data_IF_131673345002
#
_entry.id   IF_131673345002
#
_cell.length_a   1.000
_cell.length_b   1.000
_cell.length_c   1.000
_cell.angle_alpha   90.00
_cell.angle_beta   90.00
_cell.angle_gamma   90.00
#
_symmetry.space_group_name_H-M   'P 1'
#
loop_
_entity.id
_entity.type
_entity.pdbx_description
1 polymer ?
#
# COMPACT_ATOMS: atom_id res chain seq x y z
N UNK A 1 -34.70 55.50 15.78
CA UNK A 1 -34.38 55.76 14.04
C UNK A 1 -32.76 54.91 13.64
N UNK A 2 -33.41 53.87 12.86
CA UNK A 2 -32.10 52.96 12.10
C UNK A 2 -30.92 53.79 11.88
N UNK A 3 -29.79 53.00 12.59
CA UNK A 3 -28.49 52.36 11.27
C UNK A 3 -27.74 51.72 12.46
N UNK A 4 -27.63 50.17 11.13
CA UNK A 4 -27.41 48.74 10.87
C UNK A 4 -25.49 48.86 11.54
N UNK A 5 -24.40 48.37 12.36
CA UNK A 5 -23.38 47.98 11.95
C UNK A 5 -23.09 46.41 12.76
N UNK A 6 -23.67 45.40 12.56
CA UNK A 6 -22.91 44.37 12.62
C UNK A 6 -21.29 44.50 12.05
N UNK A 7 -20.12 44.28 13.39
CA UNK A 7 -19.29 43.68 13.34
C UNK A 7 -18.03 43.74 14.59
N UNK A 8 -17.72 42.64 14.83
CA UNK A 8 -16.43 42.55 15.30
C UNK A 8 -17.01 41.07 16.91
N UNK A 9 -16.54 40.06 16.34
CA UNK A 9 -15.47 39.59 16.22
C UNK A 9 -15.28 39.10 17.74
N UNK A 10 -14.32 37.82 17.95
CA UNK A 10 -13.45 37.31 18.99
C UNK A 10 -14.29 37.09 20.02
N UNK A 11 -14.05 35.98 20.92
CA UNK A 11 -13.71 35.07 21.32
C UNK A 11 -14.09 33.24 21.72
N UNK A 12 -13.08 33.16 20.26
CA UNK A 12 -13.09 31.48 20.12
C UNK A 12 -12.59 31.45 21.37
N UNK A 13 -13.30 30.73 22.35
CA UNK A 13 -12.50 29.75 23.02
C UNK A 13 -12.51 28.22 22.81
N UNK A 14 -10.88 28.03 22.09
CA UNK A 14 -10.19 27.17 21.87
C UNK A 14 -10.74 25.64 22.32
N UNK A 15 -11.59 24.92 22.17
CA UNK A 15 -11.25 23.71 22.89
C UNK A 15 -11.07 22.85 21.44
N UNK A 16 -9.62 22.78 21.09
CA UNK A 16 -9.25 22.19 19.67
C UNK A 16 -9.61 20.74 20.61
N UNK A 17 -10.55 20.06 20.58
CA UNK A 17 -10.07 18.33 20.72
C UNK A 17 -9.35 17.98 20.14
N UNK A 18 -8.29 17.15 20.55
CA UNK A 18 -7.15 16.10 19.88
C UNK A 18 -8.25 15.52 18.58
N UNK A 19 -8.39 15.97 17.41
CA UNK A 19 -8.74 14.65 16.59
C UNK A 19 -8.30 13.28 16.64
N UNK A 20 -8.67 12.44 17.98
CA UNK A 20 -8.13 11.03 17.56
C UNK A 20 -8.19 10.52 15.97
N UNK A 21 -6.49 10.61 15.65
CA UNK A 21 -6.59 10.12 14.54
C UNK A 21 -7.11 9.08 14.43
N UNK A 22 -8.41 8.55 13.45
CA UNK A 22 -8.81 7.04 13.44
C UNK A 22 -7.44 6.28 13.26
N UNK A 23 -8.06 5.24 14.22
CA UNK A 23 -6.77 4.05 14.31
C UNK A 23 -7.67 3.09 13.05
N UNK A 24 -6.86 3.32 11.83
CA UNK A 24 -7.17 2.58 10.97
C UNK A 24 -7.24 1.16 11.11
N UNK A 25 -8.14 0.57 10.56
CA UNK A 25 -8.54 -0.91 10.80
C UNK A 25 -8.11 -1.87 10.35
N UNK A 26 -7.76 -2.89 10.53
CA UNK A 26 -6.88 -4.13 9.53
C UNK A 26 -7.57 -4.28 8.11
N UNK A 27 -8.95 -3.74 8.44
CA UNK A 27 -9.85 -4.06 6.80
C UNK A 27 -9.45 -2.68 6.27
N UNK A 28 -8.99 -1.46 6.93
CA UNK A 28 -8.55 -0.25 6.07
C UNK A 28 -6.93 -0.69 5.56
N UNK A 29 -6.10 -1.17 5.75
CA UNK A 29 -4.93 -1.41 5.77
C UNK A 29 -4.68 -2.15 4.43
N UNK A 30 -5.98 -3.32 4.62
CA UNK A 30 -5.96 -3.88 3.29
C UNK A 30 -6.51 -3.38 2.74
N UNK A 31 -7.39 -2.40 1.85
CA UNK A 31 -8.27 -1.62 1.44
C UNK A 31 -7.30 -0.76 0.77
N UNK A 32 -6.56 -0.08 1.78
CA UNK A 32 -5.51 0.58 1.09
C UNK A 32 -4.48 0.00 0.64
N UNK A 33 -4.16 -0.61 0.72
CA UNK A 33 -3.06 -1.48 0.01
C UNK A 33 -3.70 -2.35 -1.19
N UNK A 34 -4.88 -2.51 -1.67
CA UNK A 34 -5.46 -2.74 -2.37
C UNK A 34 -6.02 -1.42 -3.49
N UNK A 35 -6.09 -0.41 -3.06
CA UNK A 35 -6.47 0.81 -3.57
C UNK A 35 -5.01 1.31 -3.81
N UNK A 36 -3.99 0.84 -3.36
CA UNK A 36 -2.46 1.24 -3.73
C UNK A 36 -2.23 0.72 -5.20
N UNK A 37 -3.18 0.04 -5.66
CA UNK A 37 -2.53 -0.75 -7.07
C UNK A 37 -3.88 -0.15 -8.33
N UNK A 38 -4.08 0.60 -7.59
CA UNK A 38 -5.54 1.80 -8.69
C UNK A 38 -4.34 2.68 -9.17
N UNK A 39 -3.90 2.26 -10.15
CA UNK A 39 -2.91 3.17 -11.61
C UNK A 39 -3.70 4.53 -11.90
N UNK A 40 -4.23 4.59 -12.15
CA UNK A 40 -5.66 5.72 -12.52
C UNK A 40 -6.15 6.78 -11.94
N UNK A 41 -6.44 6.24 -10.58
CA UNK A 41 -7.28 6.82 -9.39
C UNK A 41 -8.39 7.08 -9.04
N UNK A 42 -9.22 6.34 -9.86
CA UNK A 42 -10.49 6.35 -10.46
C UNK A 42 -11.30 5.90 -9.30
N UNK A 43 -10.28 5.15 -7.99
CA UNK A 43 -11.34 5.14 -6.48
C UNK A 43 -11.76 3.37 -6.58
N UNK A 44 -11.61 2.80 -8.25
CA UNK A 44 -11.59 1.36 -8.07
C UNK A 44 -10.74 0.32 -8.62
N UNK A 45 -10.35 -0.91 -8.38
CA UNK A 45 -9.16 -1.45 -9.29
C UNK A 45 -10.18 -2.43 -10.16
N UNK A 46 -10.08 -2.03 -11.60
CA UNK A 46 -10.61 -2.57 -12.59
C UNK A 46 -9.91 -4.13 -12.99
N UNK A 47 -10.40 -4.99 -13.52
CA UNK A 47 -10.05 -5.97 -14.04
C UNK A 47 -8.50 -6.22 -15.18
N UNK A 48 -8.34 -4.91 -15.73
CA UNK A 48 -7.21 -4.94 -16.10
C UNK A 48 -5.72 -4.60 -16.01
N UNK A 49 -6.34 -3.66 -14.69
CA UNK A 49 -5.40 -2.97 -14.15
C UNK A 49 -4.63 -3.99 -12.93
N UNK A 50 -5.63 -4.64 -12.22
CA UNK A 50 -5.31 -5.79 -11.78
C UNK A 50 -4.34 -6.82 -12.19
N UNK A 51 -4.50 -7.13 -13.66
CA UNK A 51 -3.61 -8.05 -14.65
C UNK A 51 -2.48 -7.58 -14.89
N UNK A 52 -2.23 -6.21 -15.18
CA UNK A 52 -1.51 -5.97 -15.48
C UNK A 52 0.16 -5.34 -14.35
N UNK A 53 -1.06 -5.68 -13.00
CA UNK A 53 -0.15 -5.31 -12.20
C UNK A 53 0.56 -6.80 -11.58
N UNK A 54 -0.52 -7.45 -11.73
CA UNK A 54 -0.02 -9.15 -11.41
C UNK A 54 0.91 -9.25 -12.25
N UNK A 55 1.13 -9.08 -13.75
CA UNK A 55 1.97 -9.84 -14.55
C UNK A 55 3.40 -9.00 -14.38
N UNK A 56 3.10 -7.53 -14.06
CA UNK A 56 4.26 -6.99 -13.60
C UNK A 56 4.80 -7.59 -12.54
N UNK A 57 3.95 -7.91 -11.24
CA UNK A 57 4.90 -8.56 -10.39
C UNK A 57 5.08 -9.85 -10.03
N UNK A 58 4.75 -10.33 -11.74
CA UNK A 58 4.49 -12.19 -11.81
C UNK A 58 6.58 -11.89 -12.33
N UNK A 59 6.50 -10.86 -13.43
CA UNK A 59 7.65 -10.34 -14.38
C UNK A 59 9.21 -10.39 -12.86
N UNK A 60 8.24 -9.36 -12.11
CA UNK A 60 9.67 -9.11 -11.22
C UNK A 60 10.43 -9.75 -10.27
N UNK A 61 9.32 -11.31 -9.93
CA UNK A 61 9.85 -12.19 -9.11
C UNK A 61 10.25 -12.76 -9.88
N UNK A 62 9.80 -13.53 -11.44
CA UNK A 62 10.43 -14.32 -12.19
C UNK A 62 12.05 -13.90 -12.31
N UNK A 63 12.19 -12.93 -12.87
CA UNK A 63 13.41 -12.48 -12.75
C UNK A 63 14.34 -12.29 -11.74
N UNK A 64 13.49 -12.11 -10.17
CA UNK A 64 14.55 -12.67 -9.18
C UNK A 64 14.54 -14.24 -8.90
N UNK A 65 14.07 -15.02 -9.56
CA UNK A 65 13.88 -16.42 -9.48
C UNK A 65 14.89 -16.95 -10.27
N UNK A 66 14.47 -16.60 -11.76
CA UNK A 66 15.16 -17.10 -13.01
C UNK A 66 16.77 -16.14 -12.46
N UNK A 67 17.86 -16.98 -12.14
CA UNK A 67 18.91 -16.79 -12.01
C UNK A 67 20.23 -16.28 -13.15
N UNK A 68 19.71 -17.65 -14.03
CA UNK A 68 20.38 -18.07 -15.51
C UNK A 68 20.40 -16.91 -16.70
N UNK A 69 19.01 -16.15 -16.74
CA UNK A 69 18.25 -16.08 -17.35
C UNK A 69 17.75 -16.13 -18.32
N UNK A 70 17.49 -18.04 -18.63
CA UNK A 70 17.51 -18.48 -19.70
C UNK A 70 15.99 -18.07 -19.68
N UNK A 71 14.37 -18.05 -18.78
CA UNK A 71 13.50 -17.97 -19.48
C UNK A 71 12.99 -18.57 -18.77
N UNK A 72 13.32 -19.77 -17.95
CA UNK A 72 12.41 -21.09 -17.28
C UNK A 72 13.16 -21.31 -16.10
N UNK A 73 12.30 -21.80 -15.08
CA UNK A 73 13.28 -21.85 -13.68
C UNK A 73 13.32 -23.37 -13.32
N UNK A 74 14.60 -23.97 -12.92
CA UNK A 74 15.13 -25.28 -12.83
C UNK A 74 14.43 -25.19 -11.51
N UNK A 75 14.29 -26.66 -11.20
CA UNK A 75 14.35 -26.88 -9.76
C UNK A 75 15.45 -26.68 -8.51
N UNK A 76 16.37 -26.43 -9.13
CA UNK A 76 17.75 -26.11 -8.49
C UNK A 76 17.45 -24.79 -8.27
N UNK A 77 17.06 -23.94 -9.17
CA UNK A 77 17.05 -22.54 -9.06
C UNK A 77 15.81 -22.26 -7.99
N UNK A 78 14.76 -22.81 -8.21
CA UNK A 78 13.78 -22.59 -6.88
C UNK A 78 14.48 -23.25 -5.65
N UNK A 79 14.86 -24.39 -5.35
CA UNK A 79 15.69 -24.49 -3.81
C UNK A 79 16.83 -23.50 -3.57
N UNK A 80 17.57 -22.75 -4.74
CA UNK A 80 18.24 -21.87 -4.26
C UNK A 80 17.86 -20.86 -3.74
N UNK A 81 16.58 -19.74 -4.40
CA UNK A 81 15.63 -19.17 -4.09
C UNK A 81 14.93 -19.26 -2.52
N UNK A 82 14.16 -20.43 -2.07
CA UNK A 82 14.08 -20.53 -1.11
C UNK A 82 15.13 -21.12 -0.04
N UNK A 83 16.10 -21.17 -0.51
CA UNK A 83 17.37 -21.22 0.67
C UNK A 83 17.28 -20.18 1.34
N UNK A 84 18.07 -19.12 0.33
CA UNK A 84 18.13 -17.41 0.95
C UNK A 84 16.68 -17.18 1.72
N UNK A 85 15.36 -17.23 0.99
CA UNK A 85 14.14 -16.57 1.74
C UNK A 85 14.07 -17.17 3.30
N UNK A 86 14.15 -18.71 3.44
CA UNK A 86 14.20 -19.06 4.24
C UNK A 86 15.21 -18.61 5.41
N UNK A 87 16.36 -18.64 5.24
CA UNK A 87 17.73 -17.99 5.91
C UNK A 87 17.30 -16.76 6.12
N UNK A 88 16.97 -15.71 5.51
CA UNK A 88 15.93 -14.22 6.17
C UNK A 88 15.00 -14.23 7.00
N UNK A 89 14.39 -15.09 7.07
CA UNK A 89 12.87 -15.89 7.66
C UNK A 89 13.55 -15.73 8.80
N UNK A 90 14.78 -17.23 9.08
CA UNK A 90 14.80 -17.60 10.21
C UNK A 90 15.89 -16.50 10.91
N UNK A 91 16.65 -15.65 10.40
CA UNK A 91 17.14 -14.18 11.39
C UNK A 91 16.72 -12.92 11.64
N UNK A 92 15.20 -13.32 11.10
CA UNK A 92 14.21 -12.33 12.08
C UNK A 92 13.91 -13.02 13.38
N UNK A 93 13.64 -14.23 13.65
CA UNK A 93 13.16 -15.00 14.37
C UNK A 93 14.04 -15.03 15.49
N UNK A 94 15.42 -14.51 15.59
CA UNK A 94 16.24 -14.12 17.16
C UNK A 94 16.48 -13.45 17.75
#
# INVERSE_FOLDING_TARGET
MFIRCLSAILLAGLMATPAWAEQKTATDKVVDTFMALDGDDSGTVSSDEYKAMVEKRANERFSQMDANGDGEISADEYRAFWVKEKAKWYRLKR
#
